data_IF_245803613628
#
_entry.id   IF_245803613628
#
_cell.length_a   1.000
_cell.length_b   1.000
_cell.length_c   1.000
_cell.angle_alpha   90.00
_cell.angle_beta   90.00
_cell.angle_gamma   90.00
#
_symmetry.space_group_name_H-M   'P 1'
#
loop_
_entity.id
_entity.type
_entity.pdbx_description
1 polymer ?
#
# COMPACT_ATOMS: atom_id res chain seq x y z
N UNK A 1 11.59 -13.34 3.71
CA UNK A 1 11.18 -12.09 2.93
C UNK A 1 11.44 -11.53 3.85
N UNK A 2 11.89 -10.31 3.23
CA UNK A 2 12.70 -9.25 4.27
C UNK A 2 12.40 -8.47 4.70
N UNK A 3 12.30 -8.13 5.89
CA UNK A 3 12.76 -6.65 6.82
C UNK A 3 13.51 -5.98 6.15
N UNK A 4 13.36 -5.08 5.15
CA UNK A 4 13.84 -3.73 5.54
C UNK A 4 13.94 -3.21 6.84
N UNK A 5 15.22 -2.93 7.69
CA UNK A 5 14.91 -2.69 9.29
C UNK A 5 14.19 -1.13 9.31
N UNK A 6 12.87 -1.58 9.88
CA UNK A 6 12.12 -0.24 9.71
C UNK A 6 12.92 1.08 10.27
N UNK A 7 14.00 0.98 11.12
CA UNK A 7 14.86 2.06 11.39
C UNK A 7 15.78 2.67 10.33
N UNK A 8 15.76 1.60 9.26
CA UNK A 8 16.56 2.31 8.29
C UNK A 8 15.58 3.06 6.85
N UNK A 9 14.39 2.81 7.02
CA UNK A 9 13.50 3.49 6.42
C UNK A 9 12.81 5.12 7.22
N UNK A 10 12.96 4.40 8.73
CA UNK A 10 12.50 5.78 9.12
C UNK A 10 13.63 6.67 8.83
N UNK A 11 15.28 6.89 9.14
CA UNK A 11 16.05 7.35 8.67
C UNK A 11 16.22 7.87 7.76
N UNK A 12 15.97 7.20 6.50
CA UNK A 12 16.01 8.25 5.24
C UNK A 12 14.73 9.24 4.91
N UNK A 13 13.49 9.04 5.96
CA UNK A 13 12.36 9.63 5.88
C UNK A 13 12.14 10.75 7.26
N UNK A 14 12.85 10.63 8.04
CA UNK A 14 12.81 11.61 9.21
C UNK A 14 12.59 12.80 8.69
N UNK A 15 13.16 13.85 7.89
CA UNK A 15 13.37 14.95 7.45
C UNK A 15 11.97 15.83 6.88
N UNK A 16 10.90 14.75 6.55
CA UNK A 16 9.61 15.40 5.73
C UNK A 16 8.60 14.46 6.82
N UNK A 17 8.42 15.06 7.78
CA UNK A 17 7.30 15.06 8.44
C UNK A 17 6.78 16.67 8.57
N UNK A 18 5.81 16.66 7.65
CA UNK A 18 5.28 18.19 7.82
C UNK A 18 4.44 18.40 9.32
N UNK A 19 4.87 19.06 10.16
CA UNK A 19 4.16 19.65 11.23
C UNK A 19 2.92 20.08 10.52
N UNK A 20 1.62 19.88 11.99
CA UNK A 20 0.20 20.09 11.42
C UNK A 20 -0.22 20.90 10.46
N UNK A 21 -0.65 20.79 9.76
CA UNK A 21 -1.19 21.21 8.71
C UNK A 21 -2.90 21.97 9.44
N UNK A 22 -3.14 23.29 9.81
CA UNK A 22 -4.38 23.87 9.92
C UNK A 22 -5.30 23.16 8.92
N UNK A 23 -6.42 22.48 9.33
CA UNK A 23 -7.43 22.15 8.61
C UNK A 23 -8.70 23.07 8.46
N UNK A 24 -8.74 23.27 7.33
CA UNK A 24 -9.86 24.46 6.69
C UNK A 24 -10.91 23.39 6.88
N UNK A 25 -12.12 24.30 7.08
CA UNK A 25 -13.66 24.24 7.19
C UNK A 25 -14.17 23.13 6.81
N UNK A 26 -14.53 21.67 6.41
CA UNK A 26 -14.65 20.75 6.30
C UNK A 26 -14.47 20.03 7.94
N UNK A 27 -15.09 20.05 8.58
CA UNK A 27 -14.92 19.51 10.03
C UNK A 27 -15.03 17.70 9.80
N UNK A 28 -13.36 17.40 9.33
CA UNK A 28 -13.42 16.14 9.83
C UNK A 28 -13.64 15.21 11.05
N UNK A 29 -15.12 14.63 11.05
CA UNK A 29 -15.26 13.90 12.29
C UNK A 29 -14.79 12.52 12.11
N UNK A 30 -14.33 12.07 13.48
CA UNK A 30 -13.44 11.03 13.48
C UNK A 30 -14.80 9.71 14.06
N UNK A 31 -14.68 8.27 13.34
CA UNK A 31 -15.80 7.83 13.20
C UNK A 31 -15.17 6.48 14.26
N UNK A 32 -16.27 5.96 15.33
CA UNK A 32 -15.81 4.72 16.14
C UNK A 32 -14.68 3.69 15.29
N UNK A 33 -15.36 3.53 14.16
CA UNK A 33 -14.57 2.31 13.23
C UNK A 33 -13.11 2.84 12.69
N UNK A 34 -12.46 4.12 13.17
CA UNK A 34 -11.91 4.75 12.72
C UNK A 34 -10.88 5.47 11.61
N UNK A 35 -11.98 5.58 10.89
CA UNK A 35 -12.14 6.27 9.59
C UNK A 35 -12.82 7.48 9.84
N UNK A 36 -12.44 8.91 8.97
CA UNK A 36 -12.95 10.11 8.93
C UNK A 36 -13.85 9.96 8.35
N UNK A 37 -15.14 10.99 8.21
CA UNK A 37 -15.96 11.24 7.42
C UNK A 37 -16.14 13.45 7.26
N UNK A 38 -16.11 13.16 6.07
CA UNK A 38 -16.79 14.70 5.65
C UNK A 38 -17.88 14.79 4.68
N UNK A 39 -18.91 15.30 5.30
CA UNK A 39 -20.56 14.74 5.38
C UNK A 39 -20.72 12.94 4.95
N UNK A 40 -21.04 12.58 3.28
CA UNK A 40 -21.45 11.44 3.51
C UNK A 40 -20.03 10.99 2.42
N UNK A 41 -18.76 11.35 2.69
CA UNK A 41 -17.50 10.94 2.23
C UNK A 41 -16.93 10.42 3.17
N UNK A 42 -16.58 9.13 3.63
CA UNK A 42 -15.52 8.73 4.65
C UNK A 42 -13.61 8.35 3.50
N UNK A 43 -12.89 8.90 4.67
CA UNK A 43 -11.63 8.73 4.33
C UNK A 43 -10.70 7.91 5.39
N UNK A 44 -10.06 7.08 4.73
CA UNK A 44 -9.81 6.36 5.25
C UNK A 44 -7.74 6.14 5.26
N UNK A 45 -7.11 6.63 6.05
CA UNK A 45 -5.56 6.84 6.31
C UNK A 45 -4.83 5.83 5.96
N UNK A 46 -3.94 5.42 4.83
CA UNK A 46 -2.52 5.62 4.99
C UNK A 46 -1.15 5.74 5.12
N UNK A 47 -0.97 5.72 6.35
CA UNK A 47 0.11 6.50 6.58
C UNK A 47 1.71 5.62 7.37
N UNK A 48 2.49 6.59 6.66
CA UNK A 48 3.90 5.50 7.46
C UNK A 48 4.60 4.40 6.69
N UNK A 49 5.12 3.94 7.26
CA UNK A 49 5.22 2.02 7.18
C UNK A 49 4.46 1.12 6.89
N UNK A 50 4.37 0.39 6.51
CA UNK A 50 3.16 -0.26 6.35
C UNK A 50 3.28 -1.97 6.73
N UNK A 51 2.36 -2.61 7.85
CA UNK A 51 3.14 -4.18 7.83
C UNK A 51 1.69 -4.67 7.88
N UNK A 52 1.72 -6.10 8.35
CA UNK A 52 0.28 -6.98 8.50
C UNK A 52 -0.21 -6.68 9.21
N UNK A 53 0.45 -6.68 10.95
CA UNK A 53 -0.64 -6.63 12.19
C UNK A 53 -0.11 -5.01 12.62
N UNK A 54 -1.29 -4.44 13.41
CA UNK A 54 -0.75 -3.29 14.12
C UNK A 54 0.42 -3.34 15.18
N UNK A 55 1.28 -2.09 15.19
CA UNK A 55 2.09 -1.35 16.07
C UNK A 55 1.76 -0.34 16.01
N UNK A 56 1.97 -0.12 17.20
CA UNK A 56 1.65 1.55 17.77
C UNK A 56 2.02 2.83 16.96
N UNK A 57 3.22 2.63 16.17
CA UNK A 57 3.51 3.46 15.30
C UNK A 57 3.05 3.42 13.92
N UNK A 58 2.82 2.36 13.39
CA UNK A 58 2.78 1.93 11.65
C UNK A 58 1.12 1.66 11.42
N UNK A 59 0.63 2.04 10.49
CA UNK A 59 -0.87 1.43 9.87
C UNK A 59 -0.45 -0.07 9.21
N UNK A 60 -1.51 -1.07 9.57
CA UNK A 60 -1.12 -2.04 9.59
C UNK A 60 -2.59 -2.29 8.29
N UNK A 61 -1.80 -3.13 7.54
CA UNK A 61 -3.09 -4.01 6.80
C UNK A 61 -4.53 -4.48 7.02
N UNK A 62 -4.62 -4.73 8.05
CA UNK A 62 -5.81 -5.44 8.95
C UNK A 62 -7.09 -4.08 9.38
N UNK A 63 -6.14 -3.31 9.61
CA UNK A 63 -6.53 -1.94 10.49
C UNK A 63 -7.33 -1.15 9.04
N UNK A 64 -6.39 -0.88 7.73
CA UNK A 64 -6.99 -0.23 6.75
C UNK A 64 -7.99 -0.81 6.22
N UNK A 65 -7.92 -2.24 5.86
CA UNK A 65 -9.26 -3.01 5.42
C UNK A 65 -10.35 -2.96 6.52
N UNK A 66 -9.92 -3.05 8.09
CA UNK A 66 -11.10 -3.00 8.90
C UNK A 66 -11.68 -1.52 8.50
N UNK A 67 -11.31 -0.24 8.55
CA UNK A 67 -11.70 1.14 8.63
C UNK A 67 -12.62 0.86 7.38
N UNK A 68 -11.79 0.50 6.14
CA UNK A 68 -11.99 0.89 4.92
C UNK A 68 -13.45 -0.47 4.47
N UNK A 69 -13.81 -1.42 4.94
CA UNK A 69 -14.81 -2.30 4.88
C UNK A 69 -15.76 -1.69 5.86
N UNK A 70 -15.39 -1.05 6.93
CA UNK A 70 -16.63 -0.30 7.80
C UNK A 70 -16.95 0.88 6.89
N UNK A 71 -16.63 2.01 6.60
CA UNK A 71 -16.59 3.00 5.73
C UNK A 71 -17.59 2.40 4.23
N UNK A 72 -17.36 1.03 4.04
CA UNK A 72 -18.14 0.95 2.83
C UNK A 72 -19.78 0.15 3.42
N UNK A 73 -19.63 -0.24 4.69
CA UNK A 73 -20.87 -0.96 5.02
C UNK A 73 -21.66 0.06 5.57
N UNK A 74 -21.35 1.46 5.92
CA UNK A 74 -22.12 2.80 6.50
C UNK A 74 -23.24 3.15 5.55
N UNK A 75 -24.56 3.03 5.60
CA UNK A 75 -25.39 3.67 4.75
C UNK A 75 -25.25 4.93 4.57
N UNK A 76 -24.84 5.90 5.45
CA UNK A 76 -24.42 7.15 5.60
C UNK A 76 -23.25 7.44 4.33
N UNK A 77 -22.72 6.58 3.95
CA UNK A 77 -21.21 7.04 3.04
C UNK A 77 -21.71 6.65 1.71
N UNK A 78 -21.54 7.68 0.99
CA UNK A 78 -21.88 7.29 -0.51
C UNK A 78 -20.23 7.76 -1.13
N UNK A 79 -19.21 7.59 -0.67
CA UNK A 79 -17.84 6.94 -1.25
C UNK A 79 -16.93 7.17 -0.69
N UNK A 80 -15.85 6.36 -1.22
CA UNK A 80 -14.41 6.47 0.29
C UNK A 80 -13.00 7.09 -0.92
N UNK A 81 -12.71 7.97 -0.21
CA UNK A 81 -11.17 8.14 -0.31
C UNK A 81 -10.06 7.78 0.50
N UNK A 82 -9.17 7.11 -0.03
CA UNK A 82 -7.95 6.46 0.58
C UNK A 82 -7.22 7.92 0.53
N UNK A 83 -6.67 8.21 1.46
CA UNK A 83 -5.53 9.45 1.60
C UNK A 83 -4.38 8.61 2.35
N UNK A 84 -3.53 8.55 1.03
CA UNK A 84 -1.91 7.53 1.32
C UNK A 84 -1.41 8.50 1.21
N UNK A 85 -0.24 8.19 2.37
CA UNK A 85 1.34 9.20 2.11
C UNK A 85 1.78 7.76 2.83
N UNK A 86 2.84 7.10 2.32
CA UNK A 86 3.06 5.99 3.02
C UNK A 86 4.44 5.78 1.28
N UNK A 87 5.35 5.22 1.99
CA UNK A 87 6.62 4.89 1.29
C UNK A 87 6.67 3.02 0.72
N UNK A 88 5.79 2.77 1.26
CA UNK A 88 5.14 1.00 1.44
C UNK A 88 5.56 0.25 2.76
N UNK A 89 5.94 -0.93 2.70
CA UNK A 89 5.91 -1.60 3.33
C UNK A 89 6.49 -2.98 3.42
N UNK A 90 5.74 -3.92 4.16
CA UNK A 90 6.31 -5.42 4.01
C UNK A 90 5.35 -6.04 2.92
N UNK A 91 5.69 -6.89 2.32
CA UNK A 91 4.82 -7.53 1.26
C UNK A 91 4.46 -8.85 1.57
N UNK A 92 4.67 -8.89 2.84
CA UNK A 92 3.59 -10.40 3.36
C UNK A 92 1.78 -9.58 3.73
N UNK A 93 1.04 -9.92 2.94
CA UNK A 93 -0.66 -10.07 3.57
C UNK A 93 -1.13 -9.05 2.40
N UNK A 94 -0.19 -7.40 2.11
CA UNK A 94 -0.71 -6.77 1.10
C UNK A 94 -1.28 -7.22 0.08
N UNK A 95 -1.26 -7.64 -0.79
CA UNK A 95 -1.72 -8.53 -2.36
C UNK A 95 -3.00 -9.44 -1.70
N UNK A 96 -3.11 -10.07 -0.99
CA UNK A 96 -4.35 -10.28 -0.30
C UNK A 96 -5.36 -9.28 0.42
N UNK A 97 -4.68 -8.39 0.91
CA UNK A 97 -5.72 -7.12 1.38
C UNK A 97 -6.19 -6.38 0.42
N UNK A 98 -5.00 -6.18 -0.85
CA UNK A 98 -5.41 -5.00 -1.37
C UNK A 98 -6.44 -5.93 -2.38
N UNK A 99 -6.75 -7.32 -2.91
CA UNK A 99 -8.08 -8.50 -3.47
C UNK A 99 -9.20 -8.21 -2.98
N UNK A 100 -9.02 -8.17 -1.33
CA UNK A 100 -10.05 -8.21 -0.23
C UNK A 100 -11.13 -6.78 -0.37
N UNK A 101 -10.07 -5.87 -0.53
CA UNK A 101 -10.36 -4.17 -0.63
C UNK A 101 -11.10 -4.00 -1.49
N UNK A 102 -10.49 -4.80 -2.81
CA UNK A 102 -11.13 -4.55 -4.13
C UNK A 102 -12.34 -5.37 -4.33
N UNK A 103 -12.64 -6.78 -3.80
CA UNK A 103 -13.82 -7.07 -3.50
C UNK A 103 -14.69 -6.50 -2.92
N UNK A 104 -14.77 -6.05 -1.64
CA UNK A 104 -15.64 -5.29 -1.03
C UNK A 104 -15.84 -4.38 -1.69
N UNK A 105 -15.03 -3.34 -2.00
CA UNK A 105 -15.64 -2.02 -3.10
C UNK A 105 -16.61 -2.22 -4.15
N UNK A 106 -16.41 -3.48 -4.99
CA UNK A 106 -17.49 -4.17 -6.28
C UNK A 106 -18.86 -4.75 -5.53
N UNK A 107 -18.71 -5.13 -4.42
CA UNK A 107 -19.84 -5.55 -3.57
C UNK A 107 -20.53 -4.14 -3.11
N UNK A 108 -19.79 -3.45 -2.52
CA UNK A 108 -20.85 -2.13 -2.32
C UNK A 108 -21.03 -1.20 -3.10
N UNK A 109 -21.04 -1.39 -4.46
CA UNK A 109 -20.48 -0.54 -5.83
C UNK A 109 -20.59 1.40 -5.30
N UNK A 110 -19.84 1.21 -4.02
CA UNK A 110 -19.66 3.05 -3.69
C UNK A 110 -18.18 3.32 -4.54
N UNK A 111 -18.51 4.48 -5.32
CA UNK A 111 -17.17 4.59 -5.65
C UNK A 111 -16.11 5.03 -4.81
N UNK A 112 -15.35 4.95 -5.04
CA UNK A 112 -13.80 4.92 -4.05
C UNK A 112 -12.01 5.48 -5.37
N UNK A 113 -11.82 6.50 -4.53
CA UNK A 113 -10.60 7.14 -5.20
C UNK A 113 -9.68 7.08 -4.43
N UNK A 114 -8.20 7.31 -4.96
CA UNK A 114 -7.09 7.36 -4.20
C UNK A 114 -6.55 8.33 -4.44
N UNK A 115 -5.97 9.23 -3.41
CA UNK A 115 -5.03 10.37 -3.66
C UNK A 115 -3.49 10.43 -2.75
N UNK A 116 -2.82 10.23 -3.58
CA UNK A 116 -1.41 10.02 -3.04
C UNK A 116 -1.02 11.35 -2.61
N UNK A 117 -1.39 11.40 -1.16
CA UNK A 117 -1.15 12.86 -0.44
C UNK A 117 0.96 12.71 0.04
N UNK A 118 1.23 12.98 -0.65
CA UNK A 118 2.53 13.16 -1.38
C UNK A 118 3.31 11.71 -1.74
N UNK A 119 2.84 10.60 -1.60
CA UNK A 119 3.18 9.41 -1.32
C UNK A 119 2.80 8.15 -1.35
N UNK A 120 2.57 7.48 -2.49
CA UNK A 120 2.18 6.18 -2.71
C UNK A 120 2.98 5.44 -3.55
N UNK A 121 3.93 4.71 -2.25
CA UNK A 121 4.98 4.05 -3.17
C UNK A 121 4.91 2.15 -2.70
N UNK A 122 5.29 1.55 -3.18
CA UNK A 122 5.68 0.32 -3.35
C UNK A 122 4.09 -0.55 -2.78
N UNK A 123 4.42 -1.03 -1.51
CA UNK A 123 2.81 -1.92 -1.09
C UNK A 123 1.48 -0.73 -1.18
N UNK A 124 2.08 0.96 -0.48
CA UNK A 124 1.18 1.59 -0.73
C UNK A 124 0.57 2.04 -1.84
N UNK A 125 1.21 1.72 -2.88
CA UNK A 125 0.84 1.57 -4.14
C UNK A 125 -0.46 0.37 -4.56
N UNK A 126 0.09 -0.76 -4.16
CA UNK A 126 -0.46 -1.77 -4.22
C UNK A 126 -1.90 -1.33 -3.65
N UNK A 127 -2.03 -1.05 -2.32
CA UNK A 127 -3.60 -0.17 -1.69
C UNK A 127 -3.92 0.76 -2.71
N UNK A 128 -3.01 2.21 -3.53
CA UNK A 128 -4.09 2.87 -3.73
C UNK A 128 -4.85 2.19 -5.16
N UNK A 129 -4.09 1.30 -5.44
CA UNK A 129 -4.84 0.50 -7.29
C UNK A 129 -6.18 0.11 -6.73
N UNK A 130 -6.67 0.03 -5.49
CA UNK A 130 -8.24 -0.28 -5.02
C UNK A 130 -9.07 0.94 -5.37
N UNK A 131 -8.46 2.25 -5.82
CA UNK A 131 -9.31 3.50 -6.13
C UNK A 131 -9.65 3.29 -7.86
N UNK A 132 -11.07 3.52 -7.79
CA UNK A 132 -11.50 3.94 -9.08
C UNK A 132 -10.37 4.83 -9.97
N UNK A 133 -10.12 6.03 -9.29
CA UNK A 133 -9.05 7.03 -10.05
C UNK A 133 -7.73 6.59 -8.87
N UNK A 134 -6.75 7.17 -9.63
CA UNK A 134 -5.76 7.49 -8.46
C UNK A 134 -5.06 8.78 -9.39
N UNK A 135 -5.42 10.05 -7.71
CA UNK A 135 -4.94 11.17 -7.95
C UNK A 135 -3.53 11.43 -7.52
N UNK A 136 -2.72 12.25 -7.69
CA UNK A 136 -1.28 13.12 -6.87
C UNK A 136 -1.13 14.30 -7.05
N UNK A 137 -0.54 15.06 -6.05
CA UNK A 137 -0.34 16.49 -6.28
C UNK A 137 1.23 16.82 -6.83
N UNK A 138 1.61 17.80 -7.68
CA UNK A 138 2.54 18.09 -8.86
C UNK A 138 3.76 17.34 -8.44
N UNK A 139 4.07 17.73 -7.12
CA UNK A 139 5.25 16.76 -6.04
C UNK A 139 5.10 15.46 -5.19
N UNK A 140 3.91 15.25 -6.26
CA UNK A 140 3.42 13.57 -5.25
C UNK A 140 4.33 12.57 -6.20
N UNK A 141 4.63 11.58 -5.25
CA UNK A 141 5.29 10.33 -5.99
C UNK A 141 4.48 8.78 -5.90
N UNK A 142 4.85 8.31 -7.24
CA UNK A 142 4.13 7.11 -7.33
C UNK A 142 4.79 6.14 -7.87
N UNK A 143 4.46 4.64 -7.81
CA UNK A 143 5.71 3.61 -7.82
C UNK A 143 6.00 2.82 -7.51
N UNK A 144 7.88 2.58 -7.36
CA UNK A 144 8.36 1.19 -6.35
C UNK A 144 7.42 -0.09 -6.82
N UNK A 145 7.16 -0.39 -7.67
CA UNK A 145 6.04 -1.50 -8.31
C UNK A 145 6.98 -2.88 -8.45
N UNK A 146 7.74 -3.44 -7.14
CA UNK A 146 8.70 -4.06 -6.89
C UNK A 146 8.97 -4.83 -5.45
N UNK A 147 9.84 -6.01 -5.44
CA UNK A 147 10.16 -6.57 -4.52
C UNK A 147 11.62 -5.98 -3.98
N UNK A 148 12.09 -6.51 -2.51
CA UNK A 148 13.37 -6.12 -2.41
C UNK A 148 13.80 -7.18 -1.55
N UNK A 149 15.12 -7.96 -1.61
CA UNK A 149 14.88 -8.85 -0.29
C UNK A 149 17.17 -8.03 0.09
N UNK A 150 17.50 -8.23 1.40
CA UNK A 150 18.53 -8.13 1.85
C UNK A 150 19.06 -8.84 2.53
N UNK A 151 20.04 -9.76 2.70
CA UNK A 151 20.63 -10.69 3.30
C UNK A 151 22.13 -10.25 3.46
N UNK A 152 22.59 -10.57 4.60
CA UNK A 152 23.60 -10.10 5.47
C UNK A 152 24.83 -11.37 5.45
N UNK A 153 26.42 -11.18 4.99
CA UNK A 153 27.18 -12.32 5.48
C UNK A 153 28.31 -11.71 6.53
N UNK A 154 28.74 -11.96 7.35
CA UNK A 154 29.44 -11.54 8.16
C UNK A 154 30.37 -12.24 8.61
N UNK A 155 30.39 -13.83 7.74
CA UNK A 155 31.73 -14.34 8.22
C UNK A 155 32.69 -13.84 8.48
N UNK A 156 33.27 -12.95 7.56
CA UNK A 156 34.10 -12.56 7.22
C UNK A 156 34.66 -11.55 8.61
N UNK A 157 34.02 -10.88 8.95
CA UNK A 157 33.73 -10.03 10.24
C UNK A 157 34.13 -10.87 11.27
N UNK A 158 33.37 -11.90 11.68
CA UNK A 158 33.53 -13.40 12.37
C UNK A 158 35.09 -13.87 12.68
N UNK A 159 35.04 -14.35 11.74
CA UNK A 159 37.08 -14.58 11.73
C UNK A 159 37.62 -13.35 12.40
N UNK A 160 37.29 -11.90 11.75
CA UNK A 160 38.28 -11.07 12.53
C UNK A 160 38.43 -10.76 13.60
N UNK A 161 37.14 -10.99 14.33
CA UNK A 161 36.86 -10.59 15.78
C UNK A 161 37.31 -12.10 16.18
N UNK A 162 37.80 -13.07 15.82
CA UNK A 162 38.24 -14.40 16.67
C UNK A 162 36.96 -15.16 16.71
N UNK A 163 35.35 -14.70 16.24
CA UNK A 163 34.27 -15.64 16.87
C UNK A 163 34.26 -16.70 16.15
N UNK A 164 34.29 -17.83 16.50
CA UNK A 164 33.79 -19.12 16.02
C UNK A 164 31.94 -19.46 16.11
N UNK A 165 31.43 -19.08 15.23
CA UNK A 165 30.18 -19.98 15.27
C UNK A 165 30.25 -20.80 14.05
N UNK A 166 29.15 -22.20 14.92
CA UNK A 166 28.91 -23.00 14.33
C UNK A 166 27.13 -23.39 14.02
N UNK A 167 26.87 -23.36 12.99
CA UNK A 167 25.63 -23.30 12.58
C UNK A 167 25.17 -24.90 12.45
N UNK A 168 23.99 -25.37 13.51
CA UNK A 168 24.11 -26.64 13.29
C UNK A 168 22.27 -26.96 12.30
N UNK A 169 21.91 -27.20 11.48
CA UNK A 169 20.62 -27.51 10.73
C UNK A 169 20.06 -28.88 10.69
N UNK A 170 18.85 -28.90 10.85
CA UNK A 170 18.52 -29.91 10.21
C UNK A 170 18.08 -29.67 8.86
N UNK A 171 18.30 -30.17 7.75
CA UNK A 171 18.35 -29.76 5.80
C UNK A 171 19.22 -28.67 5.58
N UNK A 172 19.78 -28.92 4.53
CA UNK A 172 20.77 -27.99 3.47
C UNK A 172 20.35 -26.43 3.59
N UNK A 173 18.75 -26.01 3.67
CA UNK A 173 18.65 -24.99 3.12
C UNK A 173 18.23 -23.76 4.24
N UNK A 174 18.29 -24.80 5.73
CA UNK A 174 17.89 -24.19 6.89
C UNK A 174 18.40 -22.54 7.33
N UNK A 175 19.79 -22.90 7.13
CA UNK A 175 20.62 -21.80 7.24
C UNK A 175 20.81 -20.73 6.07
N UNK A 176 20.38 -20.78 4.96
CA UNK A 176 19.77 -19.75 3.83
C UNK A 176 19.77 -18.23 4.46
N UNK A 177 20.49 -17.67 4.55
CA UNK A 177 20.33 -16.26 5.13
C UNK A 177 20.86 -15.91 6.45
N UNK A 178 21.59 -17.34 6.96
CA UNK A 178 21.91 -16.64 8.56
C UNK A 178 23.22 -15.57 8.16
N UNK A 179 23.17 -14.97 8.86
CA UNK A 179 24.46 -13.84 8.56
C UNK A 179 26.01 -14.50 9.17
N UNK A 180 25.79 -16.06 9.93
CA UNK A 180 27.01 -16.00 10.11
C UNK A 180 27.72 -17.67 9.32
N UNK A 181 26.75 -17.91 7.58
CA UNK A 181 26.91 -19.03 7.08
C UNK A 181 27.44 -17.99 5.92
N UNK A 182 28.25 -18.60 4.96
CA UNK A 182 28.61 -18.23 3.58
C UNK A 182 27.09 -17.82 2.74
N UNK A 183 27.22 -16.71 2.28
CA UNK A 183 25.99 -16.63 1.06
C UNK A 183 26.93 -17.27 -0.35
N UNK A 184 25.88 -18.61 -0.52
CA UNK A 184 26.70 -18.76 -1.88
C UNK A 184 26.08 -18.65 -2.97
N UNK A 185 26.12 -18.76 -3.84
CA UNK A 185 25.56 -18.72 -5.37
C UNK A 185 24.26 -19.36 -5.99
N UNK A 186 24.04 -20.51 -4.97
CA UNK A 186 23.04 -21.24 -5.09
C UNK A 186 21.69 -20.88 -3.99
N UNK A 187 22.31 -19.83 -2.76
CA UNK A 187 21.61 -19.37 -1.72
C UNK A 187 21.56 -18.29 -2.20
N UNK A 188 22.06 -17.57 -3.58
CA UNK A 188 21.39 -15.74 -4.02
C UNK A 188 20.09 -16.43 -4.68
N UNK A 189 20.72 -17.40 -5.44
CA UNK A 189 19.59 -17.47 -6.50
C UNK A 189 18.25 -17.97 -6.23
N UNK A 190 17.99 -19.04 -5.32
CA UNK A 190 17.09 -19.19 -4.11
C UNK A 190 16.40 -17.95 -3.70
N UNK A 191 17.02 -16.98 -3.45
CA UNK A 191 16.21 -16.01 -2.79
C UNK A 191 15.79 -14.75 -4.03
N UNK A 192 16.80 -14.99 -5.11
CA UNK A 192 16.15 -14.54 -6.22
C UNK A 192 15.01 -14.54 -6.81
N UNK A 193 14.63 -16.17 -6.99
CA UNK A 193 13.57 -16.60 -7.46
C UNK A 193 12.18 -15.96 -6.42
N UNK A 194 12.22 -16.13 -5.56
CA UNK A 194 11.34 -15.09 -4.13
C UNK A 194 11.08 -14.20 -4.68
N UNK A 195 12.12 -13.09 -5.19
CA UNK A 195 11.93 -12.29 -4.85
C UNK A 195 11.33 -11.82 -6.32
N UNK A 196 11.58 -12.59 -7.23
CA UNK A 196 11.23 -12.47 -8.55
C UNK A 196 9.61 -12.34 -8.70
N UNK A 197 9.16 -14.06 -7.83
CA UNK A 197 7.99 -14.75 -7.94
C UNK A 197 6.86 -13.57 -7.02
N UNK A 198 7.47 -12.93 -5.77
CA UNK A 198 6.93 -11.58 -5.31
C UNK A 198 6.36 -10.55 -6.32
N UNK A 199 7.64 -10.19 -6.78
CA UNK A 199 7.89 -8.99 -8.02
C UNK A 199 6.41 -8.87 -9.16
N UNK A 200 6.65 -10.58 -9.48
CA UNK A 200 5.25 -10.86 -10.33
C UNK A 200 4.42 -10.87 -9.90
N UNK A 201 4.01 -11.08 -8.40
CA UNK A 201 2.41 -11.44 -8.16
C UNK A 201 2.45 -9.69 -8.13
N UNK A 202 3.07 -8.48 -7.58
CA UNK A 202 2.54 -7.34 -7.77
C UNK A 202 2.47 -6.58 -9.23
N UNK A 203 3.49 -7.04 -9.76
CA UNK A 203 3.23 -6.28 -11.77
C UNK A 203 1.97 -7.23 -12.05
N UNK A 204 1.21 -8.09 -11.97
CA UNK A 204 0.18 -8.78 -11.91
C UNK A 204 -1.50 -7.72 -11.19
N UNK A 205 -0.94 -7.53 -10.18
CA UNK A 205 -2.11 -6.88 -9.09
C UNK A 205 -2.34 -5.53 -10.09
N UNK A 206 -1.32 -4.68 -10.52
CA UNK A 206 -1.06 -3.78 -10.84
C UNK A 206 -1.64 -3.28 -12.34
N UNK A 207 -1.24 -4.53 -13.07
CA UNK A 207 -1.53 -4.81 -13.92
C UNK A 207 -3.31 -4.90 -14.51
N UNK A 208 -3.64 -5.15 -13.56
CA UNK A 208 -4.97 -6.25 -13.71
C UNK A 208 -5.82 -4.81 -13.15
N UNK A 209 -5.25 -3.75 -12.48
CA UNK A 209 -5.79 -2.52 -11.86
C UNK A 209 -5.93 -1.51 -12.98
N UNK A 210 -5.10 -1.37 -13.53
CA UNK A 210 -4.46 -0.17 -14.63
C UNK A 210 -4.87 -0.45 -15.76
N UNK A 211 -5.05 -1.35 -16.54
CA UNK A 211 -5.34 -2.38 -17.37
C UNK A 211 -4.13 -2.30 -18.38
N UNK A 212 -2.89 -2.45 -17.99
CA UNK A 212 -1.14 -2.22 -18.28
C UNK A 212 -1.61 -3.91 -18.54
N UNK A 213 -0.54 -4.41 -19.83
CA UNK A 213 0.46 -5.69 -19.64
C UNK A 213 1.18 -6.13 -18.34
N UNK A 214 1.58 -7.08 -18.16
CA UNK A 214 2.53 -7.07 -17.02
C UNK A 214 3.97 -6.90 -17.51
N UNK A 215 4.21 -7.29 -18.38
CA UNK A 215 5.18 -6.46 -19.05
C UNK A 215 5.36 -5.03 -19.29
N UNK A 216 4.31 -4.31 -19.72
CA UNK A 216 4.50 -2.84 -19.31
C UNK A 216 4.92 -2.35 -18.01
N UNK A 217 4.23 -2.67 -16.68
CA UNK A 217 4.63 -2.51 -15.30
C UNK A 217 5.71 -3.43 -15.59
N UNK A 218 6.25 -4.33 -15.47
CA UNK A 218 7.72 -4.38 -15.74
C UNK A 218 8.74 -3.66 -16.26
N UNK A 219 8.32 -3.13 -17.05
CA UNK A 219 9.32 -2.42 -18.08
C UNK A 219 9.66 -1.03 -17.44
N UNK A 220 8.74 -0.66 -16.27
CA UNK A 220 8.84 0.38 -14.97
C UNK A 220 10.46 0.29 -14.28
N UNK A 221 10.68 -0.73 -14.36
CA UNK A 221 12.29 -1.46 -13.42
C UNK A 221 11.73 -0.41 -12.20
N UNK A 222 10.68 -0.65 -11.27
CA UNK A 222 10.40 -0.13 -10.26
C UNK A 222 10.37 1.23 -9.78
N UNK A 223 10.53 1.81 -11.05
CA UNK A 223 10.50 3.23 -10.73
C UNK A 223 9.90 4.29 -9.93
N UNK A 224 10.29 5.19 -9.57
CA UNK A 224 9.28 6.41 -8.92
C UNK A 224 9.07 7.74 -10.28
N UNK A 225 8.04 7.78 -9.70
CA UNK A 225 6.91 8.56 -10.72
C UNK A 225 7.07 9.55 -10.34
N UNK A 226 7.24 11.37 -10.66
CA UNK A 226 6.78 12.61 -9.89
C UNK A 226 5.89 13.24 -10.52
N UNK A 227 4.50 13.41 -10.13
CA UNK A 227 3.39 14.47 -10.14
C UNK A 227 3.14 13.68 -12.01
N UNK A 228 3.23 14.88 -12.50
CA UNK A 228 2.85 14.49 -14.53
C UNK A 228 3.01 13.16 -14.37
N UNK A 229 4.49 12.71 -14.29
CA UNK A 229 5.37 11.54 -15.08
C UNK A 229 4.22 10.22 -14.58
N UNK A 230 3.15 10.31 -13.46
CA UNK A 230 3.06 9.02 -12.87
C UNK A 230 1.51 8.99 -14.49
N UNK A 231 1.28 10.26 -14.94
CA UNK A 231 0.11 9.52 -15.79
C UNK A 231 0.71 9.26 -17.21
N UNK A 232 1.42 9.56 -17.55
CA UNK A 232 1.72 8.78 -19.14
C UNK A 232 2.73 7.45 -18.80
N UNK A 233 3.01 6.78 -17.69
CA UNK A 233 3.18 6.21 -17.15
C UNK A 233 2.35 4.89 -16.63
N UNK A 234 0.83 5.36 -17.02
CA UNK A 234 -0.34 4.20 -16.23
C UNK A 234 -0.38 4.50 -14.65
N UNK A 235 -0.10 4.91 -13.90
CA UNK A 235 0.29 4.78 -12.44
C UNK A 235 -1.16 5.92 -12.07
N UNK A 236 -1.16 6.89 -12.25
CA UNK A 236 -1.82 7.79 -12.31
C UNK A 236 -3.51 8.25 -12.93
N UNK A 237 -4.40 8.71 -12.70
CA UNK A 237 -5.28 8.87 -13.33
C UNK A 237 -5.43 10.89 -13.72
N UNK A 238 -4.70 11.16 -12.60
CA UNK A 238 -4.77 12.98 -12.62
C UNK A 238 -3.61 13.33 -11.89
N UNK A 239 -3.16 14.54 -12.63
CA UNK A 239 -2.47 15.46 -10.97
C UNK A 239 -3.63 16.48 -10.97
N UNK A 240 -3.77 17.02 -9.40
CA UNK A 240 -4.21 17.89 -8.91
C UNK A 240 -4.48 17.94 -7.32
N UNK A 241 -4.97 18.81 -6.68
CA UNK A 241 -5.26 18.98 -5.05
C UNK A 241 -6.08 17.36 -4.62
N UNK A 242 -6.11 17.76 -3.43
CA UNK A 242 -6.47 16.86 -2.62
C UNK A 242 -8.15 17.23 -2.78
N UNK A 243 -8.61 18.49 -2.86
CA UNK A 243 -9.90 19.17 -2.97
C UNK A 243 -10.03 18.82 -3.98
N UNK A 244 -9.43 19.12 -5.00
CA UNK A 244 -9.80 18.84 -6.88
C UNK A 244 -10.42 17.19 -6.45
N UNK A 245 -9.75 16.62 -6.30
CA UNK A 245 -10.16 15.08 -5.99
C UNK A 245 -10.87 14.80 -5.14
N UNK A 246 -11.68 15.46 -3.93
CA UNK A 246 -12.69 15.34 -3.81
C UNK A 246 -13.86 15.81 -3.85
N UNK A 247 -13.53 17.06 -4.47
CA UNK A 247 -15.29 17.55 -5.79
C UNK A 247 -15.52 16.64 -7.21
N UNK A 248 -14.30 16.02 -7.19
CA UNK A 248 -14.40 14.75 -8.10
C UNK A 248 -14.88 13.35 -8.06
N UNK A 249 -14.90 13.38 -6.57
CA UNK A 249 -15.31 12.23 -6.08
C UNK A 249 -16.78 12.53 -5.72
N UNK A 250 -17.16 13.84 -4.77
CA UNK A 250 -18.49 14.32 -5.11
C UNK A 250 -19.35 14.00 -5.76
N UNK A 251 -18.94 14.43 -7.21
CA UNK A 251 -19.45 14.61 -8.04
C UNK A 251 -20.32 13.37 -8.66
N UNK A 252 -18.97 11.92 -8.33
CA UNK A 252 -19.85 10.25 -8.66
C UNK A 252 -21.16 10.60 -8.04
N UNK A 253 -21.26 10.60 -6.53
CA UNK A 253 -22.52 10.38 -5.65
C UNK A 253 -23.77 10.75 -6.99
N UNK A 254 -23.75 11.71 -7.28
CA UNK A 254 -25.10 12.75 -7.53
C UNK A 254 -25.25 11.49 -9.15
N UNK A 255 -24.34 10.74 -9.93
CA UNK A 255 -24.78 10.01 -10.98
C UNK A 255 -24.93 8.76 -10.59
N UNK A 256 -24.42 8.57 -9.09
CA UNK A 256 -24.68 6.08 -8.88
C UNK A 256 -26.44 6.46 -9.10
N UNK A 257 -26.76 5.55 -9.66
CA UNK A 257 -28.20 4.76 -9.29
C UNK A 257 -28.48 4.64 -7.75
N UNK A 258 -29.16 5.07 -7.25
CA UNK A 258 -29.61 5.13 -5.72
C UNK A 258 -30.05 3.31 -5.68
N UNK A 259 -28.86 2.80 -4.71
CA UNK A 259 -29.33 1.49 -4.05
C UNK A 259 -30.38 1.08 -3.82
N UNK A 260 -31.36 0.29 -4.39
CA UNK A 260 -32.36 -0.16 -3.76
C UNK A 260 -32.33 -0.89 -2.40
N UNK A 261 -32.99 0.50 -1.01
CA UNK A 261 -33.26 -0.30 -0.26
C UNK A 261 -33.84 -1.92 0.11
N UNK A 262 -32.88 -2.56 0.36
CA UNK A 262 -33.33 -4.13 0.80
C UNK A 262 -34.55 -3.81 2.25
N UNK A 263 -35.82 -4.48 0.96
CA UNK A 263 -36.88 -4.50 2.16
C UNK A 263 -36.40 -5.08 3.10
N UNK A 264 -37.35 -4.69 4.14
CA UNK A 264 -37.56 -5.57 5.75
C UNK A 264 -38.21 -6.64 5.59
N UNK A 265 -37.67 -7.76 5.91
CA UNK A 265 -38.22 -8.98 5.60
C UNK A 265 -39.87 -8.68 6.39
N UNK A 266 -41.00 -9.37 5.64
CA UNK A 266 -41.84 -9.24 6.18
C UNK A 266 -41.85 -10.19 7.84
N UNK A 267 -42.85 -9.57 8.71
CA UNK A 267 -43.50 -10.22 10.00
C UNK A 267 -43.87 -11.55 9.70
N UNK A 268 -43.11 -13.21 9.68
CA UNK A 268 -44.03 -14.31 9.94
C UNK A 268 -45.03 -14.13 11.69
#
# INVERSE_FOLDING_TARGET
VLAIDPRALTQLWSPLMPADDDCDDDEEVEHEDGYCCVGPMAIVDIQGPLQKCAHWWNSSYEEIEEQFCAALANPAVQGVLLRINSPGGVAEGVFETTRRMRAAKLASGKPVYSYADESALSAAYALATVGDEIWLPSSGMLGSIGCVMQVQDRTKFNDEMGIRVEVITSGTQKADGNPNVPLTPETIARFQAVVDAMGGQFAQLVADARSMTVDDVLALQAGQFLGAQAVPAGLANRVGSKEDCIAALKARFATAPATPAMGKPAPT
#
